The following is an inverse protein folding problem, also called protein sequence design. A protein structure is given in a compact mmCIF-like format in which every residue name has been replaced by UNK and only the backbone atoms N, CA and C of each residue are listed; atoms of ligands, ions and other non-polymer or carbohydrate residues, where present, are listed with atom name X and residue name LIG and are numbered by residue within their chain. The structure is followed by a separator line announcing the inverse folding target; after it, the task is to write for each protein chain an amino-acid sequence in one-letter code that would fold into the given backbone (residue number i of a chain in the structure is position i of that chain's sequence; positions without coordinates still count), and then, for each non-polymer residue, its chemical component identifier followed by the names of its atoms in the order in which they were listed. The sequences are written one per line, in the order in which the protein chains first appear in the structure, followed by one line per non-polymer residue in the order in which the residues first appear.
data_IF_136516984159
#
_entry.id   IF_136516984159
#
_cell.length_a   1.000
_cell.length_b   1.000
_cell.length_c   1.000
_cell.angle_alpha   90.00
_cell.angle_beta   90.00
_cell.angle_gamma   90.00
#
_symmetry.space_group_name_H-M   'P 1'
#
loop_
_entity.id
_entity.type
_entity.pdbx_description
1 polymer ?
#
# COMPACT_ATOMS: atom_id res chain seq x y z
N UNK A 1 -39.60 -41.55 41.09
CA UNK A 1 -39.21 -41.05 40.04
C UNK A 1 -37.94 -41.67 39.37
N UNK A 2 -38.34 -41.81 38.28
CA UNK A 2 -37.81 -42.53 36.78
C UNK A 2 -36.26 -41.23 36.62
N UNK A 3 -35.35 -41.41 36.58
CA UNK A 3 -34.32 -40.80 36.13
C UNK A 3 -34.34 -40.40 34.53
N UNK A 4 -34.36 -39.34 34.43
CA UNK A 4 -34.31 -38.92 32.47
C UNK A 4 -33.14 -39.14 32.24
N UNK A 5 -32.50 -40.21 31.85
CA UNK A 5 -31.73 -40.53 31.11
C UNK A 5 -31.28 -39.86 29.57
N UNK A 6 -32.54 -39.36 28.93
CA UNK A 6 -32.17 -38.96 27.66
C UNK A 6 -32.10 -37.04 27.86
N UNK A 7 -32.68 -36.61 28.46
CA UNK A 7 -32.54 -35.24 28.93
C UNK A 7 -31.03 -35.11 29.26
N UNK A 8 -30.46 -35.70 30.43
CA UNK A 8 -29.27 -36.28 31.05
C UNK A 8 -28.09 -35.98 29.50
N UNK A 9 -28.30 -36.88 28.91
CA UNK A 9 -27.94 -36.86 27.29
C UNK A 9 -27.68 -35.76 26.64
N UNK A 10 -28.60 -35.19 26.44
CA UNK A 10 -28.88 -33.86 25.54
C UNK A 10 -28.10 -32.82 26.02
N UNK A 11 -28.47 -32.50 27.42
CA UNK A 11 -27.22 -31.61 28.49
C UNK A 11 -26.34 -31.66 28.33
N UNK A 12 -25.59 -32.78 28.05
CA UNK A 12 -24.42 -33.25 28.05
C UNK A 12 -23.61 -32.93 26.31
N UNK A 13 -24.51 -33.38 25.42
CA UNK A 13 -24.05 -32.58 24.65
C UNK A 13 -23.93 -31.22 24.11
N UNK A 14 -25.11 -30.61 24.93
CA UNK A 14 -24.90 -29.15 24.47
C UNK A 14 -23.94 -28.67 25.37
N UNK A 15 -23.39 -28.93 26.88
CA UNK A 15 -22.45 -28.60 27.18
C UNK A 15 -21.04 -28.76 26.61
N UNK A 16 -20.58 -30.34 25.77
CA UNK A 16 -19.45 -30.53 24.53
C UNK A 16 -19.60 -29.11 23.51
N UNK A 17 -20.88 -29.13 23.01
CA UNK A 17 -20.65 -28.14 21.95
C UNK A 17 -20.31 -26.72 22.33
N UNK A 18 -20.73 -26.43 23.98
CA UNK A 18 -20.42 -25.00 24.26
C UNK A 18 -18.93 -25.00 24.84
N UNK A 19 -18.34 -26.03 25.01
CA UNK A 19 -16.79 -26.30 25.72
C UNK A 19 -16.13 -25.73 23.60
N UNK A 20 -16.47 -26.93 22.87
CA UNK A 20 -15.73 -26.76 21.36
C UNK A 20 -15.69 -25.38 21.02
N UNK A 21 -17.03 -24.36 21.52
CA UNK A 21 -17.11 -23.20 20.49
C UNK A 21 -16.58 -22.55 21.33
N UNK A 22 -15.73 -22.33 22.92
CA UNK A 22 -15.15 -21.53 23.62
C UNK A 22 -13.88 -21.63 22.93
N UNK A 23 -13.49 -23.36 23.16
CA UNK A 23 -11.97 -23.66 22.60
C UNK A 23 -11.79 -22.97 21.27
N UNK A 24 -12.35 -22.88 20.28
CA UNK A 24 -12.38 -22.04 18.97
C UNK A 24 -12.14 -20.58 19.31
N UNK A 25 -13.32 -20.51 19.93
CA UNK A 25 -13.37 -18.46 20.41
C UNK A 25 -11.98 -18.40 20.84
N UNK A 26 -11.16 -19.13 22.12
CA UNK A 26 -10.22 -18.71 22.56
C UNK A 26 -8.95 -18.64 21.45
N UNK A 27 -9.15 -19.65 20.96
CA UNK A 27 -7.92 -20.34 19.81
C UNK A 27 -7.47 -19.31 18.74
N UNK A 28 -9.29 -18.74 18.45
CA UNK A 28 -8.90 -17.18 17.38
C UNK A 28 -8.61 -16.17 18.04
N UNK A 29 -9.34 -16.02 19.25
CA UNK A 29 -8.15 -14.66 20.35
C UNK A 29 -7.11 -14.75 20.10
N UNK A 30 -6.56 -15.95 20.70
CA UNK A 30 -5.09 -15.67 20.75
C UNK A 30 -4.27 -15.75 19.28
N UNK A 31 -4.98 -16.68 18.24
CA UNK A 31 -4.11 -15.85 16.53
C UNK A 31 -4.04 -14.54 16.61
N UNK A 32 -5.57 -14.01 16.77
CA UNK A 32 -6.08 -12.55 16.32
C UNK A 32 -4.52 -11.61 17.28
N UNK A 33 -4.66 -11.69 18.68
CA UNK A 33 -3.48 -11.06 19.67
C UNK A 33 -2.43 -11.43 19.40
N UNK A 34 -1.65 -12.50 18.43
CA UNK A 34 -0.56 -12.75 18.45
C UNK A 34 0.07 -12.22 16.60
N UNK A 35 -0.96 -11.89 15.65
CA UNK A 35 -1.33 -11.01 14.54
C UNK A 35 -1.16 -9.78 15.21
N UNK A 36 -1.82 -9.22 16.20
CA UNK A 36 -1.61 -7.60 16.60
C UNK A 36 -0.39 -7.35 17.04
N UNK A 37 0.20 -8.28 17.87
CA UNK A 37 1.28 -7.95 18.62
C UNK A 37 2.31 -7.77 17.70
N UNK A 38 2.69 -8.40 16.89
CA UNK A 38 3.44 -9.20 15.80
C UNK A 38 3.39 -7.57 14.67
N UNK A 39 2.07 -6.89 14.53
CA UNK A 39 2.09 -5.79 13.91
C UNK A 39 2.17 -4.42 14.61
N UNK A 40 2.19 -4.83 15.52
CA UNK A 40 2.77 -3.60 16.93
C UNK A 40 4.10 -3.57 16.79
N UNK A 41 4.81 -4.79 17.28
CA UNK A 41 6.28 -4.83 16.87
C UNK A 41 6.93 -4.19 15.53
N UNK A 42 6.21 -4.77 14.59
CA UNK A 42 7.07 -3.96 13.45
C UNK A 42 6.84 -2.29 12.71
N UNK A 43 5.20 -1.77 13.66
CA UNK A 43 5.18 -0.28 13.32
C UNK A 43 5.86 0.03 14.55
N UNK A 44 6.87 -0.21 15.40
CA UNK A 44 7.35 0.64 16.67
C UNK A 44 8.43 0.35 16.00
N UNK A 45 9.35 -0.10 15.21
CA UNK A 45 10.18 -0.69 14.61
C UNK A 45 10.56 -0.36 13.19
N UNK A 46 9.23 0.13 12.31
CA UNK A 46 8.76 0.61 11.16
C UNK A 46 9.37 2.64 11.20
N UNK A 47 8.31 3.01 12.88
CA UNK A 47 8.20 4.11 13.17
C UNK A 47 10.20 4.52 13.85
N UNK A 48 10.77 4.07 14.57
CA UNK A 48 12.04 3.94 14.48
C UNK A 48 12.92 3.97 13.51
N UNK A 49 12.76 3.36 12.56
CA UNK A 49 13.43 3.38 11.35
C UNK A 49 13.22 4.32 10.19
N UNK A 50 11.96 5.37 10.39
CA UNK A 50 12.05 6.10 9.66
C UNK A 50 11.68 5.97 8.58
N UNK A 51 10.62 4.51 8.40
CA UNK A 51 11.04 3.93 6.71
C UNK A 51 9.98 4.51 5.68
N UNK A 52 8.52 5.28 6.11
CA UNK A 52 8.53 6.26 5.21
C UNK A 52 8.48 7.32 5.45
N UNK A 53 9.60 7.88 5.81
CA UNK A 53 9.98 9.42 6.02
C UNK A 53 10.74 9.43 4.32
N UNK A 54 10.31 10.44 3.73
CA UNK A 54 11.57 10.71 2.87
C UNK A 54 12.28 11.94 3.45
N UNK A 55 13.31 11.32 2.67
CA UNK A 55 14.68 12.38 3.61
C UNK A 55 14.34 13.61 2.19
N UNK A 56 14.35 14.02 3.00
CA UNK A 56 13.51 15.94 1.69
C UNK A 56 14.93 16.31 1.17
N UNK A 57 16.09 15.96 2.06
CA UNK A 57 17.21 16.53 1.73
C UNK A 57 17.73 16.16 0.55
N UNK A 58 17.79 14.51 0.59
CA UNK A 58 18.33 13.72 -0.52
C UNK A 58 17.51 14.06 -1.80
N UNK A 59 15.93 14.03 -1.32
CA UNK A 59 15.23 14.53 -3.01
C UNK A 59 15.59 15.70 -3.13
N UNK A 60 15.81 16.96 -2.82
CA UNK A 60 15.79 18.25 -2.89
C UNK A 60 16.72 18.31 -4.14
N UNK A 61 17.78 17.23 -4.18
CA UNK A 61 18.86 17.48 -5.79
C UNK A 61 18.04 17.05 -6.77
N UNK A 62 16.65 16.23 -6.88
CA UNK A 62 15.70 16.24 -8.06
C UNK A 62 14.98 17.21 -7.88
N UNK A 63 14.67 18.35 -6.68
CA UNK A 63 14.13 19.44 -7.25
C UNK A 63 14.69 20.48 -7.41
N UNK A 64 16.01 20.73 -8.09
CA UNK A 64 17.31 22.24 -7.88
C UNK A 64 17.69 22.28 -6.74
N UNK A 65 17.28 21.64 -5.39
CA UNK A 65 17.79 22.07 -4.16
C UNK A 65 16.35 22.72 -3.62
N UNK A 66 14.96 22.83 -4.92
CA UNK A 66 14.01 23.25 -4.06
C UNK A 66 13.00 21.94 -2.77
N UNK A 67 13.39 21.96 -1.49
CA UNK A 67 12.93 21.49 -0.42
C UNK A 67 11.45 21.59 -0.34
N UNK A 68 10.93 22.78 -0.31
CA UNK A 68 9.49 22.68 -0.46
C UNK A 68 8.66 21.83 -1.54
N UNK A 69 9.62 22.29 -2.77
CA UNK A 69 9.06 21.33 -4.17
C UNK A 69 8.92 20.04 -3.82
N UNK A 70 10.25 19.36 -2.96
CA UNK A 70 10.21 18.09 -2.53
C UNK A 70 9.23 16.96 -2.14
N UNK A 71 8.92 18.20 -0.49
CA UNK A 71 7.68 17.78 0.44
C UNK A 71 6.35 18.04 -0.46
N UNK A 72 5.94 18.87 -1.37
CA UNK A 72 5.01 18.43 -1.99
C UNK A 72 4.76 17.95 -2.82
N UNK A 73 5.82 17.53 -3.47
CA UNK A 73 5.88 16.19 -4.28
C UNK A 73 5.48 15.11 -3.90
N UNK A 74 5.91 14.63 -2.18
CA UNK A 74 6.22 13.92 -1.82
C UNK A 74 4.45 13.72 -1.27
N UNK A 75 3.65 14.61 -0.75
CA UNK A 75 2.42 14.69 -0.28
C UNK A 75 1.29 14.15 -1.30
N UNK A 76 1.85 15.22 -2.66
CA UNK A 76 0.71 14.43 -3.78
C UNK A 76 0.89 12.71 -4.11
N UNK A 77 2.35 12.59 -4.11
CA UNK A 77 2.38 10.80 -4.22
C UNK A 77 2.00 10.11 -2.96
N UNK A 78 2.06 10.56 -2.28
CA UNK A 78 0.85 10.38 -0.82
C UNK A 78 -0.56 9.84 -0.42
N UNK A 79 -1.23 11.21 -1.41
CA UNK A 79 -2.30 10.97 -1.78
C UNK A 79 -3.13 10.59 -2.77
N UNK A 80 -2.38 10.62 -4.16
CA UNK A 80 -2.91 10.26 -5.05
C UNK A 80 -1.99 8.84 -5.64
N UNK A 81 -0.88 8.48 -4.96
CA UNK A 81 -0.37 7.75 -6.15
C UNK A 81 0.25 6.03 -5.07
N UNK A 82 0.57 6.44 -4.21
CA UNK A 82 1.09 5.67 -3.32
C UNK A 82 0.66 4.20 -2.83
N UNK A 83 -1.02 4.26 -2.44
CA UNK A 83 -2.34 3.27 -2.15
C UNK A 83 -1.68 2.17 -3.52
N UNK A 84 -1.47 2.38 -4.59
CA UNK A 84 -1.01 1.12 -5.67
C UNK A 84 0.30 1.48 -5.84
N UNK A 85 1.15 1.96 -5.78
CA UNK A 85 2.61 1.67 -5.95
C UNK A 85 3.55 1.46 -4.73
N UNK A 86 2.92 1.75 -3.48
CA UNK A 86 3.67 1.49 -2.46
C UNK A 86 3.21 0.32 -1.22
N UNK A 87 3.75 -0.77 -1.07
CA UNK A 87 3.33 -2.28 -0.63
C UNK A 87 2.99 -2.11 0.55
N UNK A 88 1.94 -2.03 1.29
CA UNK A 88 1.43 -2.15 2.47
C UNK A 88 0.79 -0.88 3.01
N UNK A 89 0.41 0.25 1.74
CA UNK A 89 0.37 1.66 2.00
C UNK A 89 -1.61 1.78 2.88
N UNK A 90 -2.46 1.09 2.10
CA UNK A 90 -3.82 1.10 2.65
C UNK A 90 -3.81 0.00 3.35
N UNK A 91 -2.81 -1.32 3.59
CA UNK A 91 -3.18 -2.08 4.55
C UNK A 91 -4.06 -2.29 5.76
N UNK A 92 -3.23 -1.09 6.36
CA UNK A 92 -2.97 -0.92 7.90
C UNK A 92 -2.53 -2.01 8.76
N UNK A 93 -2.14 -3.02 8.07
CA UNK A 93 -0.74 -4.12 8.50
C UNK A 93 -0.15 -4.31 7.90
N UNK A 94 0.82 -4.47 9.26
CA UNK A 94 2.76 -4.18 8.86
C UNK A 94 2.92 -5.19 7.63
N UNK A 95 4.61 -4.74 7.38
CA UNK A 95 4.76 -5.25 6.23
C UNK A 95 4.52 -4.38 4.75
N UNK A 96 5.26 -3.80 3.60
CA UNK A 96 7.24 -3.31 3.93
C UNK A 96 7.24 -2.54 2.64
N UNK A 97 8.36 -2.34 3.03
CA UNK A 97 8.77 -1.38 1.34
C UNK A 97 8.67 0.15 1.43
N UNK A 98 10.14 0.74 1.16
CA UNK A 98 10.18 2.27 0.75
C UNK A 98 8.74 2.97 -0.19
N UNK A 99 8.94 4.57 0.00
CA UNK A 99 7.93 4.61 -1.31
C UNK A 99 8.43 3.94 -2.99
N UNK A 100 7.21 3.99 -3.73
CA UNK A 100 7.03 3.26 -5.03
C UNK A 100 7.84 2.03 -5.06
N UNK A 101 7.92 1.21 -4.04
CA UNK A 101 7.90 -0.28 -3.64
C UNK A 101 7.60 -1.22 -4.81
N UNK A 102 6.20 -0.69 -5.27
CA UNK A 102 5.34 -1.28 -5.76
C UNK A 102 4.03 -2.21 -5.28
N UNK A 103 2.60 -2.59 -5.77
CA UNK A 103 2.18 -3.32 -5.35
C UNK A 103 0.86 -4.18 -6.25
N UNK A 104 -0.30 -2.97 -6.08
CA UNK A 104 -0.93 -3.40 -7.02
C UNK A 104 -0.52 -2.65 -8.41
N UNK A 105 0.14 -1.73 -8.63
CA UNK A 105 0.78 -0.78 -9.59
C UNK A 105 1.73 -1.54 -9.28
N UNK A 106 2.92 -1.46 -10.57
CA UNK A 106 4.35 -1.47 -10.85
C UNK A 106 5.05 -0.83 -9.97
N UNK A 107 6.52 -1.34 -9.19
CA UNK A 107 7.12 -0.73 -8.68
C UNK A 107 7.87 0.49 -9.53
N UNK A 108 7.99 1.75 -8.66
CA UNK A 108 8.39 2.88 -9.98
C UNK A 108 10.21 3.18 -9.32
N UNK A 109 10.88 2.28 -8.10
CA UNK A 109 11.57 2.66 -7.65
C UNK A 109 12.96 1.87 -8.67
N UNK A 110 14.28 2.41 -8.64
CA UNK A 110 15.45 2.05 -9.29
C UNK A 110 15.60 2.53 -11.01
N UNK A 111 14.97 3.37 -10.87
CA UNK A 111 15.02 3.99 -12.43
C UNK A 111 14.00 3.29 -13.35
N UNK A 112 13.16 2.59 -12.51
CA UNK A 112 11.91 1.87 -13.30
C UNK A 112 11.10 2.88 -14.14
N UNK A 113 10.78 4.14 -13.92
CA UNK A 113 9.73 5.44 -14.53
C UNK A 113 10.71 5.66 -15.78
N UNK A 114 12.02 6.01 -15.38
CA UNK A 114 13.10 6.49 -16.50
C UNK A 114 13.01 5.00 -17.60
N UNK A 115 13.56 3.84 -17.39
CA UNK A 115 13.34 2.32 -17.99
C UNK A 115 11.81 2.71 -19.06
N UNK A 116 10.65 2.75 -18.41
CA UNK A 116 9.48 2.63 -18.97
C UNK A 116 8.60 3.54 -20.19
N UNK A 117 9.39 4.88 -19.64
CA UNK A 117 9.45 6.38 -20.10
C UNK A 117 10.34 7.14 -20.14
N UNK A 118 11.26 6.91 -21.18
CA UNK A 118 12.60 7.77 -21.35
C UNK A 118 12.62 9.50 -21.43
N UNK A 119 11.41 9.53 -22.03
CA UNK A 119 10.95 10.98 -22.18
C UNK A 119 10.15 11.26 -20.81
N UNK A 120 10.47 12.38 -20.47
CA UNK A 120 9.77 12.95 -19.13
C UNK A 120 8.24 13.21 -19.87
N UNK A 121 8.00 13.61 -20.74
CA UNK A 121 6.58 14.80 -21.45
C UNK A 121 5.50 13.23 -21.44
N UNK A 122 6.33 11.70 -22.12
CA UNK A 122 5.48 10.56 -22.03
C UNK A 122 5.04 10.00 -20.99
N UNK A 123 5.61 10.41 -19.38
CA UNK A 123 5.24 9.85 -18.44
C UNK A 123 4.25 10.77 -17.80
N UNK A 124 4.36 12.24 -17.99
CA UNK A 124 3.30 13.14 -17.82
C UNK A 124 2.19 12.88 -18.37
N UNK A 125 1.61 13.10 -19.78
CA UNK A 125 0.84 12.45 -20.21
C UNK A 125 -0.30 11.26 -20.11
N UNK A 126 0.89 10.16 -19.78
CA UNK A 126 0.05 9.15 -19.06
C UNK A 126 -0.06 9.19 -17.95
N UNK A 127 -0.04 10.17 -17.00
CA UNK A 127 -0.24 9.89 -15.68
C UNK A 127 -1.35 11.20 -15.76
N UNK A 128 -1.58 12.06 -16.69
CA UNK A 128 -2.61 13.00 -17.07
C UNK A 128 -4.30 12.41 -17.57
N UNK A 129 -3.46 10.61 -18.74
CA UNK A 129 -4.75 10.42 -19.34
C UNK A 129 -5.28 9.13 -18.19
N UNK A 130 -4.22 8.68 -17.92
CA UNK A 130 -3.95 7.05 -17.00
C UNK A 130 -4.05 5.82 -17.95
N UNK A 131 -4.07 4.72 -17.63
CA UNK A 131 -4.16 3.78 -18.54
C UNK A 131 -5.41 3.29 -18.49
N UNK A 132 -5.42 2.68 -20.14
CA UNK A 132 -6.43 1.86 -20.96
C UNK A 132 -6.58 0.56 -20.99
N UNK A 133 -7.66 -0.12 -20.77
CA UNK A 133 -7.14 -1.42 -20.79
C UNK A 133 -6.93 -1.99 -22.80
N UNK A 134 -5.89 -2.80 -22.60
CA UNK A 134 -5.03 -3.54 -23.45
C UNK A 134 -4.31 -2.39 -24.52
N UNK A 135 -4.69 -1.46 -24.14
CA UNK A 135 -3.87 -0.20 -24.60
C UNK A 135 -2.02 -0.01 -24.30
N UNK A 136 -1.29 -0.24 -25.14
CA UNK A 136 0.31 -0.03 -25.43
C UNK A 136 0.34 1.52 -24.23
N UNK A 137 1.33 1.51 -23.40
CA UNK A 137 2.24 2.71 -22.90
C UNK A 137 3.52 2.42 -22.14
N UNK A 138 4.08 3.59 -22.77
CA UNK A 138 5.91 3.49 -22.76
C UNK A 138 6.16 2.76 -23.53
N UNK A 139 7.38 2.12 -22.86
CA UNK A 139 8.45 1.32 -24.27
C UNK A 139 7.63 -0.19 -24.26
N UNK A 140 7.21 -0.41 -23.04
CA UNK A 140 6.57 -1.85 -22.85
C UNK A 140 5.33 -2.31 -21.72
N UNK A 141 5.04 -1.13 -21.92
CA UNK A 141 3.31 -1.55 -20.67
C UNK A 141 1.89 -1.71 -21.48
N UNK A 142 1.40 -2.55 -21.15
CA UNK A 142 0.02 -2.73 -21.57
C UNK A 142 -0.73 -2.43 -20.75
N UNK A 143 -1.95 -1.41 -20.45
CA UNK A 143 -2.67 -1.24 -19.49
C UNK A 143 -3.74 -2.10 -19.35
N UNK A 144 -4.29 -2.17 -18.27
CA UNK A 144 -5.75 -2.64 -17.44
C UNK A 144 -6.43 -2.28 -17.46
N UNK A 145 -6.82 -0.51 -17.72
CA UNK A 145 -7.89 0.42 -17.21
C UNK A 145 -7.67 0.75 -15.88
N UNK A 146 -6.58 0.52 -14.96
CA UNK A 146 -6.86 0.21 -13.64
C UNK A 146 -6.08 1.58 -12.98
N UNK A 147 -5.17 2.52 -13.39
CA UNK A 147 -3.90 3.48 -13.28
C UNK A 147 -5.51 4.68 -13.61
N UNK A 148 -6.04 5.21 -13.00
CA UNK A 148 -6.78 6.37 -13.50
C UNK A 148 -5.97 7.73 -13.42
N UNK A 149 -6.57 8.31 -15.00
CA UNK A 149 -5.33 9.92 -15.24
C UNK A 149 -5.91 10.89 -13.77
N UNK A 150 -5.14 11.33 -14.05
CA UNK A 150 -5.30 12.20 -13.13
C UNK A 150 -5.07 14.37 -13.08
N UNK A 151 -5.19 14.12 -14.55
CA UNK A 151 -5.53 16.11 -15.18
C UNK A 151 -6.71 16.02 -14.72
N UNK A 152 -8.03 15.34 -14.27
CA UNK A 152 -9.06 16.40 -14.02
C UNK A 152 -8.82 16.90 -12.20
N UNK A 153 -8.09 16.29 -11.63
CA UNK A 153 -7.82 16.49 -10.66
C UNK A 153 -6.57 17.20 -10.04
N UNK A 154 -5.62 17.07 -10.66
CA UNK A 154 -4.35 17.34 -10.63
C UNK A 154 -4.06 18.34 -11.47
N UNK A 155 -3.18 20.31 -11.08
CA UNK A 155 -2.36 20.75 -12.31
C UNK A 155 -1.49 20.19 -12.48
N UNK A 156 -1.27 20.60 -13.89
CA UNK A 156 0.00 19.93 -14.72
C UNK A 156 1.11 20.66 -14.25
N UNK A 157 1.57 21.15 -13.15
CA UNK A 157 2.92 21.83 -12.22
C UNK A 157 2.94 20.70 -11.23
N UNK A 158 1.54 19.87 -10.66
CA UNK A 158 1.41 18.86 -9.56
C UNK A 158 2.28 17.60 -10.05
N UNK A 159 1.20 17.56 -11.26
CA UNK A 159 2.31 16.36 -11.82
C UNK A 159 3.07 16.55 -12.27
N UNK A 160 3.84 17.35 -12.84
CA UNK A 160 5.59 17.46 -13.02
C UNK A 160 5.73 17.13 -11.63
N UNK A 161 5.59 17.78 -10.92
CA UNK A 161 6.10 17.42 -8.84
C UNK A 161 6.59 15.65 -8.95
N UNK A 162 5.42 15.06 -9.32
CA UNK A 162 4.97 14.00 -9.33
C UNK A 162 5.91 13.04 -9.97
N UNK A 163 5.93 13.68 -11.51
CA UNK A 163 7.01 12.86 -12.82
C UNK A 163 8.45 12.47 -11.77
N UNK A 164 8.90 14.25 -11.25
CA UNK A 164 10.30 14.43 -10.91
C UNK A 164 10.43 12.97 -10.05
N UNK A 165 9.99 12.83 -8.79
CA UNK A 165 9.82 12.25 -7.56
C UNK A 165 9.94 10.87 -8.01
N UNK A 166 9.18 10.28 -8.49
CA UNK A 166 8.93 9.19 -9.50
C UNK A 166 10.44 8.48 -9.86
N UNK A 167 10.86 9.71 -10.86
CA UNK A 167 11.96 9.06 -11.16
C UNK A 167 13.21 9.51 -10.82
N UNK A 168 13.12 10.06 -9.25
CA UNK A 168 14.35 9.98 -8.30
C UNK A 168 14.45 9.08 -7.35
N UNK A 169 13.44 8.09 -7.35
CA UNK A 169 12.96 7.30 -6.22
C UNK A 169 14.42 6.18 -6.57
N UNK A 170 14.96 5.70 -5.40
CA UNK A 170 15.99 4.73 -5.70
C UNK A 170 15.44 3.84 -5.68
#
# INVERSE_FOLDING_TARGET
PIADLEGAKVAITEVDNIVRNLNLAVANADLLAAGAAKGLAFLEEAAAARRWVFDFESLADAFDGDAAAAERAAGLFNGYCARCHTAGYSAGVAFTKEAGSGAFGPSLRGGRSITQFPEFEDQLDFIIEGSENGKQYGVNGVGRGWMPGFGPVLSEADLRLIVTLVRALP
#
